data_IF_668758376137
#
_entry.id   IF_668758376137
#
_cell.length_a   1.000
_cell.length_b   1.000
_cell.length_c   1.000
_cell.angle_alpha   90.00
_cell.angle_beta   90.00
_cell.angle_gamma   90.00
#
_symmetry.space_group_name_H-M   'P 1'
#
loop_
_entity.id
_entity.type
_entity.pdbx_description
1 polymer ?
#
# COMPACT_ATOMS: atom_id res chain seq x y z
N UNK A 1 -15.09 -37.79 8.30
CA UNK A 1 -15.58 -36.92 7.39
C UNK A 1 -15.57 -35.91 8.07
N UNK A 2 -14.30 -34.83 7.57
CA UNK A 2 -14.82 -33.41 7.87
C UNK A 2 -14.86 -32.50 7.19
N UNK A 3 -15.84 -31.43 7.17
CA UNK A 3 -16.47 -30.61 6.21
C UNK A 3 -15.42 -29.01 5.91
N UNK A 4 -14.44 -29.51 5.63
CA UNK A 4 -13.55 -28.07 4.79
C UNK A 4 -15.05 -26.70 4.17
N UNK A 5 -15.15 -26.22 5.14
CA UNK A 5 -15.34 -24.87 4.32
C UNK A 5 -14.63 -23.84 4.29
N UNK A 6 -15.02 -23.40 2.90
CA UNK A 6 -14.00 -22.24 2.53
C UNK A 6 -14.77 -20.72 3.14
N UNK A 7 -13.80 -20.47 3.89
CA UNK A 7 -14.16 -19.22 4.80
C UNK A 7 -13.93 -17.91 3.62
N UNK A 8 -14.77 -17.43 3.60
CA UNK A 8 -14.72 -15.98 2.65
C UNK A 8 -14.13 -15.27 2.81
N UNK A 9 -12.44 -14.86 2.64
CA UNK A 9 -11.69 -13.61 3.19
C UNK A 9 -12.40 -12.17 2.26
N UNK A 10 -12.95 -11.57 3.00
CA UNK A 10 -13.54 -10.24 2.85
C UNK A 10 -12.11 -9.29 3.06
N UNK A 11 -11.39 -8.66 2.23
CA UNK A 11 -10.43 -7.46 2.67
C UNK A 11 -10.99 -6.55 3.19
N UNK A 12 -10.99 -5.86 4.67
CA UNK A 12 -11.63 -5.46 5.48
C UNK A 12 -10.82 -4.03 4.59
N UNK A 13 -11.39 -3.48 3.56
CA UNK A 13 -11.07 -1.85 3.21
C UNK A 13 -11.72 -1.20 4.22
N UNK A 14 -10.27 -0.70 4.93
CA UNK A 14 -10.91 0.48 6.11
C UNK A 14 -10.84 1.92 4.69
N UNK A 15 -10.74 1.68 3.80
CA UNK A 15 -11.26 3.14 3.31
C UNK A 15 -12.39 3.35 3.90
N UNK A 16 -12.35 4.90 4.50
CA UNK A 16 -13.67 5.20 4.74
C UNK A 16 -14.27 5.54 3.44
N UNK A 17 -14.69 4.89 2.93
CA UNK A 17 -15.28 4.94 1.84
C UNK A 17 -16.92 5.26 1.67
N UNK A 18 -17.41 5.56 2.77
CA UNK A 18 -18.60 5.78 3.36
C UNK A 18 -18.66 7.37 2.55
N UNK A 19 -19.40 7.16 1.29
CA UNK A 19 -20.11 8.42 0.29
C UNK A 19 -20.95 9.55 1.31
N UNK A 20 -20.32 10.24 1.57
CA UNK A 20 -21.27 11.52 2.01
C UNK A 20 -20.71 12.76 0.60
N UNK A 21 -21.61 12.32 0.02
CA UNK A 21 -22.18 13.34 -1.16
C UNK A 21 -23.20 14.11 -1.17
N UNK A 22 -23.53 15.15 -0.52
CA UNK A 22 -24.82 15.21 -0.26
C UNK A 22 -24.81 16.92 -1.66
N UNK A 23 -26.18 16.66 -1.84
CA UNK A 23 -26.46 17.21 -2.93
C UNK A 23 -28.11 17.10 -3.35
N UNK A 24 -28.95 18.10 -2.53
CA UNK A 24 -30.50 18.68 -2.60
C UNK A 24 -30.91 18.88 -1.56
N UNK A 25 -32.14 19.48 -0.92
CA UNK A 25 -32.40 20.75 -0.34
C UNK A 25 -32.08 20.59 1.03
N UNK A 26 -31.81 21.28 1.63
CA UNK A 26 -31.64 20.89 3.39
C UNK A 26 -32.89 20.65 4.00
N UNK A 27 -33.22 19.56 4.05
CA UNK A 27 -34.24 19.38 5.34
C UNK A 27 -34.07 18.01 6.27
N UNK A 28 -33.65 18.14 7.28
CA UNK A 28 -33.58 17.34 8.63
C UNK A 28 -32.77 15.69 8.47
N UNK A 29 -31.58 16.36 8.73
CA UNK A 29 -30.82 14.88 9.24
C UNK A 29 -31.69 13.70 9.76
N UNK A 30 -31.70 12.63 9.14
CA UNK A 30 -32.26 11.08 10.40
C UNK A 30 -31.25 10.63 10.39
N UNK A 31 -30.29 10.21 11.73
CA UNK A 31 -29.39 9.84 12.23
C UNK A 31 -29.44 8.15 11.60
N UNK A 32 -29.31 8.04 10.71
CA UNK A 32 -28.67 6.36 10.71
C UNK A 32 -27.84 5.24 11.02
N UNK A 33 -28.11 4.11 12.26
CA UNK A 33 -27.41 3.54 12.49
C UNK A 33 -26.48 2.70 11.51
N UNK A 34 -25.22 2.15 12.27
CA UNK A 34 -24.25 1.31 11.65
C UNK A 34 -25.15 0.44 10.86
N UNK A 35 -24.97 -0.46 9.71
CA UNK A 35 -25.35 -1.44 8.98
C UNK A 35 -26.58 -1.74 8.17
N UNK A 36 -26.86 -0.12 7.75
CA UNK A 36 -27.67 -0.03 6.54
C UNK A 36 -26.97 -0.28 5.21
N UNK A 37 -27.06 -0.69 4.23
CA UNK A 37 -27.03 -0.48 2.59
C UNK A 37 -28.17 0.37 2.28
N UNK A 38 -27.75 1.83 2.14
CA UNK A 38 -28.37 2.49 1.52
C UNK A 38 -28.57 2.53 0.14
N UNK A 39 -29.30 2.03 -0.68
CA UNK A 39 -29.45 1.86 -2.21
C UNK A 39 -29.65 3.18 -2.61
N UNK A 40 -28.66 3.52 -3.33
CA UNK A 40 -28.58 4.90 -4.14
C UNK A 40 -29.87 4.38 -5.09
N UNK A 41 -30.59 4.91 -5.07
CA UNK A 41 -31.42 5.38 -6.32
C UNK A 41 -30.79 5.89 -7.34
N UNK A 42 -29.84 4.71 -8.20
CA UNK A 42 -29.28 5.85 -9.89
C UNK A 42 -30.06 5.49 -11.02
N UNK A 43 -30.26 6.99 -11.47
CA UNK A 43 -31.61 7.47 -12.48
C UNK A 43 -30.95 6.70 -13.63
N UNK A 44 -31.28 6.09 -14.60
CA UNK A 44 -30.99 5.42 -15.93
C UNK A 44 -30.11 5.54 -16.74
N UNK A 45 -30.14 7.12 -16.26
CA UNK A 45 -28.90 7.81 -17.46
C UNK A 45 -26.96 7.19 -16.66
N UNK A 46 -27.50 6.50 -15.40
CA UNK A 46 -25.89 5.55 -14.82
C UNK A 46 -25.57 4.33 -15.45
N UNK A 47 -26.81 3.73 -16.50
CA UNK A 47 -26.41 2.69 -16.75
C UNK A 47 -26.01 3.14 -18.27
N UNK A 48 -26.09 3.99 -18.83
CA UNK A 48 -25.61 4.37 -20.24
C UNK A 48 -24.15 4.78 -20.03
N UNK A 49 -23.35 4.71 -21.35
CA UNK A 49 -22.05 4.90 -21.02
C UNK A 49 -22.18 6.32 -21.73
N UNK A 50 -22.12 7.14 -20.46
CA UNK A 50 -21.60 8.75 -20.27
C UNK A 50 -20.10 8.69 -19.81
N UNK A 51 -19.40 9.91 -20.34
CA UNK A 51 -18.21 10.74 -20.19
C UNK A 51 -17.52 10.58 -18.44
N UNK A 52 -16.65 9.68 -17.99
CA UNK A 52 -16.07 10.33 -16.64
C UNK A 52 -16.31 11.30 -16.26
N UNK A 53 -16.35 11.75 -15.20
CA UNK A 53 -16.35 13.25 -14.35
C UNK A 53 -14.55 12.99 -13.98
N UNK A 54 -13.67 14.14 -13.74
CA UNK A 54 -12.68 14.55 -13.14
C UNK A 54 -12.47 13.56 -11.98
N UNK A 55 -12.92 13.26 -10.85
CA UNK A 55 -13.13 12.58 -10.07
C UNK A 55 -13.54 11.58 -10.44
N UNK A 56 -14.29 10.66 -10.95
CA UNK A 56 -14.61 9.82 -11.39
C UNK A 56 -13.08 8.85 -12.06
N UNK A 57 -12.72 9.72 -12.75
CA UNK A 57 -11.54 9.05 -13.90
C UNK A 57 -10.32 8.85 -13.00
N UNK A 58 -9.92 10.23 -11.84
CA UNK A 58 -9.24 9.81 -10.73
C UNK A 58 -9.28 8.37 -9.61
N UNK A 59 -10.89 8.64 -9.49
CA UNK A 59 -10.82 7.22 -8.66
C UNK A 59 -10.46 5.56 -8.91
N UNK A 60 -10.92 5.66 -10.73
CA UNK A 60 -10.58 4.93 -11.60
C UNK A 60 -8.82 4.34 -11.51
N UNK A 61 -8.26 5.16 -11.79
CA UNK A 61 -6.91 5.24 -11.90
C UNK A 61 -6.55 4.89 -10.65
N UNK A 62 -6.63 5.37 -9.56
CA UNK A 62 -6.70 4.67 -7.88
C UNK A 62 -6.48 3.43 -7.82
N UNK A 63 -7.83 2.92 -8.25
CA UNK A 63 -8.24 1.22 -8.52
C UNK A 63 -7.15 0.63 -9.29
N UNK A 64 -7.04 1.35 -10.68
CA UNK A 64 -6.27 0.38 -11.55
C UNK A 64 -4.67 0.52 -11.21
N UNK A 65 -4.20 1.33 -10.57
CA UNK A 65 -2.96 1.68 -9.94
C UNK A 65 -2.53 0.78 -8.88
N UNK A 66 -3.65 0.79 -8.36
CA UNK A 66 -3.58 -0.30 -6.85
C UNK A 66 -3.61 -2.24 -7.63
N UNK A 67 -4.41 -2.06 -8.58
CA UNK A 67 -4.55 -3.63 -9.20
C UNK A 67 -3.14 -3.95 -9.49
N UNK A 68 -2.85 -3.25 -10.25
CA UNK A 68 -0.89 -3.12 -11.28
C UNK A 68 -0.28 -3.70 -9.65
N UNK A 69 -0.16 -2.67 -8.67
CA UNK A 69 0.91 -2.92 -7.59
C UNK A 69 0.62 -4.31 -6.99
N UNK A 70 -1.02 -4.88 -6.48
CA UNK A 70 -1.15 -6.09 -6.14
C UNK A 70 -0.92 -7.06 -7.06
N UNK A 71 -1.31 -6.76 -8.20
CA UNK A 71 -0.86 -7.95 -9.15
C UNK A 71 0.34 -8.36 -9.81
N UNK A 72 1.54 -7.27 -8.67
CA UNK A 72 3.09 -7.48 -9.81
C UNK A 72 3.13 -7.34 -10.99
N UNK A 73 1.97 -6.55 -11.44
CA UNK A 73 1.43 -5.95 -13.01
C UNK A 73 3.20 -4.97 -13.58
N UNK A 74 4.06 -4.77 -14.54
CA UNK A 74 4.60 -3.60 -14.89
C UNK A 74 4.01 -2.36 -14.84
N UNK A 75 3.98 -1.18 -14.81
CA UNK A 75 3.22 -0.09 -15.04
C UNK A 75 3.12 0.19 -16.82
N UNK A 76 4.83 -0.19 -17.62
CA UNK A 76 4.40 0.03 -19.32
C UNK A 76 2.93 -1.15 -19.10
N UNK A 77 2.24 -1.77 -18.90
CA UNK A 77 1.33 -2.67 -19.17
C UNK A 77 -0.02 -1.69 -19.50
N UNK A 78 0.06 -0.41 -18.51
CA UNK A 78 -0.84 0.38 -18.71
C UNK A 78 -1.16 0.95 -20.18
N UNK A 79 0.18 1.11 -21.01
CA UNK A 79 -0.07 1.71 -22.20
C UNK A 79 0.09 0.09 -22.96
N UNK A 80 -0.01 -1.09 -23.31
CA UNK A 80 0.02 -1.78 -23.52
C UNK A 80 -1.32 -2.10 -24.33
N UNK A 81 -1.41 -2.61 -26.26
CA UNK A 81 -2.26 -2.00 -27.05
C UNK A 81 -2.96 -2.88 -26.63
N UNK A 82 -3.29 -4.18 -26.36
CA UNK A 82 -4.22 -5.26 -25.81
C UNK A 82 -4.98 -4.40 -24.67
N UNK A 83 -4.34 -4.51 -23.56
CA UNK A 83 -4.92 -3.77 -22.21
C UNK A 83 -5.75 -2.81 -22.71
N UNK A 84 -5.30 -1.82 -23.59
CA UNK A 84 -6.27 -0.39 -23.92
C UNK A 84 -7.61 -0.91 -25.22
N UNK A 85 -7.03 -1.75 -25.43
CA UNK A 85 -8.57 -2.48 -26.12
C UNK A 85 -9.39 -2.94 -25.39
N UNK A 86 -8.81 -3.64 -24.30
CA UNK A 86 -9.75 -4.08 -23.57
C UNK A 86 -10.84 -3.05 -22.65
N UNK A 87 -10.14 -2.45 -22.29
CA UNK A 87 -10.53 -1.41 -21.38
C UNK A 87 -11.53 0.03 -22.52
N UNK A 88 -10.87 0.15 -23.38
CA UNK A 88 -12.04 0.64 -24.21
C UNK A 88 -13.16 -0.30 -25.04
N UNK A 89 -13.40 -1.69 -25.08
CA UNK A 89 -14.18 -2.47 -25.12
C UNK A 89 -15.57 -2.08 -23.78
N UNK A 90 -14.58 -2.48 -22.47
CA UNK A 90 -16.04 -2.32 -21.64
C UNK A 90 -16.09 -1.08 -21.09
N UNK A 91 -15.34 -0.18 -21.47
CA UNK A 91 -15.73 1.82 -21.09
C UNK A 91 -14.75 2.26 -22.25
N UNK A 92 -15.51 2.50 -23.31
CA UNK A 92 -15.06 3.33 -24.01
C UNK A 92 -14.60 5.14 -24.10
N UNK A 93 -15.40 5.40 -22.72
CA UNK A 93 -15.67 7.08 -22.40
C UNK A 93 -14.29 7.07 -21.56
N UNK A 94 -13.33 5.89 -21.04
CA UNK A 94 -12.55 6.49 -20.29
C UNK A 94 -10.79 6.29 -20.88
N UNK A 95 -10.13 6.83 -20.73
CA UNK A 95 -8.89 7.20 -21.20
C UNK A 95 -8.03 6.55 -19.98
N UNK A 96 -7.27 5.70 -19.73
CA UNK A 96 -6.72 5.02 -18.38
C UNK A 96 -5.21 5.89 -18.34
N UNK A 97 -5.03 6.10 -17.02
CA UNK A 97 -3.71 6.72 -16.68
C UNK A 97 -2.59 6.42 -17.61
N UNK A 98 -1.43 6.48 -18.21
CA UNK A 98 -0.40 6.37 -18.72
C UNK A 98 0.83 6.32 -17.83
N UNK A 99 1.89 5.34 -17.87
CA UNK A 99 2.81 4.95 -16.95
C UNK A 99 3.71 5.94 -16.19
N UNK A 100 3.62 6.98 -16.82
CA UNK A 100 4.42 8.44 -16.39
C UNK A 100 2.94 8.69 -15.34
N UNK A 101 1.95 8.60 -15.60
CA UNK A 101 1.01 9.10 -14.33
C UNK A 101 0.53 7.89 -13.39
N UNK A 102 0.86 7.16 -13.77
CA UNK A 102 0.99 6.19 -12.64
C UNK A 102 2.29 6.53 -11.72
N UNK A 103 3.38 6.30 -11.93
CA UNK A 103 4.60 6.58 -11.46
C UNK A 103 5.18 7.55 -10.69
N UNK A 104 4.60 8.74 -11.67
CA UNK A 104 5.25 10.15 -11.25
C UNK A 104 3.98 10.98 -10.29
N UNK A 105 3.09 10.36 -10.47
CA UNK A 105 2.20 10.90 -9.40
C UNK A 105 0.68 10.31 -8.65
N UNK A 106 0.45 9.11 -9.20
CA UNK A 106 -0.09 8.52 -8.45
C UNK A 106 0.49 7.54 -7.21
N UNK A 107 1.48 6.80 -7.52
CA UNK A 107 2.05 6.04 -7.16
C UNK A 107 2.71 6.92 -5.57
N UNK A 108 3.30 8.28 -5.55
CA UNK A 108 4.29 8.93 -4.50
C UNK A 108 2.40 9.18 -3.32
N UNK A 109 1.64 9.26 -3.67
CA UNK A 109 0.65 9.77 -3.44
C UNK A 109 -0.08 8.79 -2.67
N UNK A 110 -0.35 7.20 -3.17
CA UNK A 110 -0.48 6.52 -2.07
C UNK A 110 0.48 5.74 -1.43
N UNK A 111 1.60 5.61 -1.68
CA UNK A 111 2.74 5.96 -0.86
C UNK A 111 2.42 6.80 0.40
N UNK A 112 2.14 8.11 0.31
CA UNK A 112 2.29 8.61 1.19
C UNK A 112 1.46 8.42 2.43
N UNK A 113 0.01 7.75 1.46
CA UNK A 113 -1.44 7.85 2.45
C UNK A 113 -0.54 6.19 3.33
N UNK A 114 -0.18 5.22 2.25
CA UNK A 114 0.26 4.07 3.22
C UNK A 114 1.51 4.15 3.92
N UNK A 115 2.57 5.45 4.07
CA UNK A 115 3.53 5.76 5.03
C UNK A 115 2.17 6.34 6.55
N UNK A 116 1.68 7.35 6.02
CA UNK A 116 1.04 7.86 7.34
C UNK A 116 0.15 6.78 8.12
N UNK A 117 -0.59 5.92 7.27
CA UNK A 117 -0.67 4.57 8.14
C UNK A 117 -0.31 3.96 8.81
N UNK A 118 1.13 3.41 8.30
CA UNK A 118 2.26 2.41 8.68
C UNK A 118 2.49 3.53 10.20
N UNK A 119 2.57 4.80 10.53
CA UNK A 119 3.00 5.40 11.43
C UNK A 119 1.99 5.26 12.79
N UNK A 120 0.84 5.60 12.15
CA UNK A 120 -0.30 5.80 13.16
C UNK A 120 -0.46 3.89 13.60
N UNK A 121 -0.28 3.08 12.95
CA UNK A 121 -0.41 1.96 13.09
C UNK A 121 0.83 1.87 13.81
N UNK A 122 1.74 2.00 14.24
CA UNK A 122 3.08 2.17 14.84
C UNK A 122 2.62 3.31 15.85
N UNK A 123 1.75 3.47 16.35
CA UNK A 123 2.36 4.72 17.45
C UNK A 123 1.43 3.91 18.41
N UNK A 124 2.39 4.13 20.09
CA UNK A 124 1.80 3.78 20.97
C UNK A 124 2.26 1.91 21.41
N UNK A 125 2.88 1.05 19.81
CA UNK A 125 3.51 -0.11 20.28
C UNK A 125 4.38 0.02 20.83
N UNK A 126 5.18 -1.31 21.65
CA UNK A 126 6.27 -0.98 22.85
C UNK A 126 6.62 -2.93 22.46
N UNK A 127 6.36 -3.79 22.45
CA UNK A 127 6.38 -4.98 21.89
C UNK A 127 7.41 -5.59 20.85
N UNK A 128 7.83 -4.32 20.21
CA UNK A 128 8.48 -4.98 18.39
C UNK A 128 9.43 -5.76 18.37
N UNK A 129 10.00 -6.13 17.09
CA UNK A 129 11.14 -7.05 16.88
C UNK A 129 11.47 -6.58 15.98
N UNK A 130 12.25 -5.74 15.36
CA UNK A 130 13.15 -5.57 14.53
C UNK A 130 13.73 -6.58 13.41
N UNK A 131 13.52 -6.64 12.15
CA UNK A 131 13.33 -7.34 11.44
C UNK A 131 14.93 -7.00 9.92
N UNK A 132 16.04 -7.01 10.32
CA UNK A 132 16.47 -6.73 8.92
C UNK A 132 17.26 -7.75 7.93
N UNK A 133 16.92 -8.08 6.65
CA UNK A 133 17.47 -8.79 5.74
C UNK A 133 18.14 -8.19 4.68
N UNK A 134 18.99 -8.47 4.29
CA UNK A 134 20.49 -7.88 3.19
C UNK A 134 20.35 -9.07 2.34
N UNK A 135 20.02 -8.57 0.91
CA UNK A 135 20.06 -8.98 -0.23
C UNK A 135 21.63 -8.75 -1.38
N UNK A 136 22.17 -9.83 -1.48
CA UNK A 136 23.69 -9.17 -2.82
C UNK A 136 23.28 -9.55 -4.14
N UNK A 137 23.48 -8.80 -4.44
CA UNK A 137 23.32 -9.61 -6.39
C UNK A 137 24.83 -9.95 -6.97
N UNK A 138 24.73 -10.82 -7.59
CA UNK A 138 26.13 -11.12 -8.32
C UNK A 138 26.80 -9.94 -9.06
N UNK A 139 26.07 -8.79 -9.52
CA UNK A 139 26.67 -7.50 -9.71
C UNK A 139 27.52 -6.61 -8.62
N UNK A 140 27.16 -7.28 -7.42
CA UNK A 140 27.89 -6.40 -6.15
C UNK A 140 26.66 -5.81 -5.87
N UNK A 141 25.46 -5.07 -5.72
CA UNK A 141 24.24 -4.54 -5.50
C UNK A 141 23.89 -5.54 -4.25
N UNK A 142 23.74 -4.50 -3.26
CA UNK A 142 23.29 -4.91 -2.14
C UNK A 142 22.50 -4.04 -1.76
N UNK A 143 21.23 -4.40 -1.07
CA UNK A 143 19.90 -4.06 -0.84
C UNK A 143 19.61 -4.37 0.73
N UNK A 144 18.92 -3.22 1.59
CA UNK A 144 18.71 -3.75 3.05
C UNK A 144 17.07 -3.71 3.00
N UNK A 145 16.63 -4.53 3.65
CA UNK A 145 15.00 -4.16 4.01
C UNK A 145 14.86 -3.99 5.50
N UNK A 146 13.86 -3.27 5.85
CA UNK A 146 13.93 -3.17 7.24
C UNK A 146 12.32 -3.28 7.82
N UNK A 147 12.04 -3.74 8.59
CA UNK A 147 10.56 -3.96 8.83
C UNK A 147 10.28 -4.54 10.96
N UNK A 148 9.37 -4.21 11.10
CA UNK A 148 8.95 -4.11 12.58
C UNK A 148 7.43 -5.26 12.58
N UNK A 149 7.97 -6.14 13.21
CA UNK A 149 7.02 -6.70 13.93
C UNK A 149 6.35 -6.93 15.01
N UNK A 150 4.87 -7.36 15.17
CA UNK A 150 4.36 -7.52 16.65
C UNK A 150 3.62 -8.89 16.40
N UNK A 151 3.80 -9.39 17.66
CA UNK A 151 2.60 -10.80 17.44
C UNK A 151 1.04 -10.85 17.52
N UNK A 152 0.69 -11.19 16.36
CA UNK A 152 -1.16 -10.80 16.11
C UNK A 152 -1.26 -9.51 15.34
N UNK A 153 0.08 -9.28 14.70
CA UNK A 153 -0.02 -7.51 14.00
C UNK A 153 0.56 -7.59 12.62
N UNK A 154 -0.28 -7.31 11.68
CA UNK A 154 0.84 -7.26 10.36
C UNK A 154 2.17 -6.43 10.61
N UNK A 155 3.47 -6.98 10.25
CA UNK A 155 4.18 -6.93 10.12
C UNK A 155 4.24 -4.96 9.30
N UNK A 156 5.15 -4.04 9.72
CA UNK A 156 5.23 -2.79 8.92
C UNK A 156 6.57 -3.00 8.34
N UNK A 157 6.66 -2.37 7.29
CA UNK A 157 7.77 -2.27 6.18
C UNK A 157 8.80 -0.69 6.60
N UNK A 158 9.79 -0.69 7.53
CA UNK A 158 10.30 0.87 7.64
C UNK A 158 10.86 1.19 6.17
N UNK A 159 11.64 0.54 5.33
CA UNK A 159 11.94 0.93 3.89
C UNK A 159 13.05 -0.20 3.13
N UNK A 160 13.40 0.01 2.49
CA UNK A 160 14.69 -0.70 1.71
C UNK A 160 15.34 0.73 1.48
N UNK A 161 17.14 0.31 2.06
CA UNK A 161 18.05 0.81 1.64
C UNK A 161 18.89 0.49 0.52
N UNK A 162 19.86 0.89 -0.23
CA UNK A 162 20.67 0.39 -1.30
C UNK A 162 22.14 0.82 -0.75
N UNK A 163 22.65 -0.01 -0.98
CA UNK A 163 24.07 -0.24 -0.21
C UNK A 163 25.43 -0.08 -1.10
N UNK A 164 24.77 -0.12 -2.28
CA UNK A 164 25.58 -0.89 -3.46
C UNK A 164 27.09 0.15 -3.66
N UNK A 165 28.28 -0.09 -3.32
CA UNK A 165 29.09 -0.12 -3.33
C UNK A 165 30.18 0.52 -2.33
N UNK A 166 29.05 0.27 -0.92
CA UNK A 166 29.85 0.32 0.22
C UNK A 166 29.13 -0.92 0.62
N UNK A 167 30.86 -1.16 1.76
CA UNK A 167 30.93 -2.27 2.04
C UNK A 167 29.61 -2.87 3.03
N UNK A 168 28.86 -3.31 3.22
CA UNK A 168 27.86 -3.71 4.12
C UNK A 168 29.09 -4.21 5.34
N UNK A 169 29.35 -3.55 6.40
CA UNK A 169 29.73 -3.57 8.03
C UNK A 169 28.44 -3.64 8.39
N UNK A 170 28.89 -4.04 9.70
CA UNK A 170 28.12 -4.03 11.24
C UNK A 170 27.55 -2.04 11.28
N UNK A 171 28.57 -1.48 11.10
CA UNK A 171 28.59 -0.11 11.20
C UNK A 171 27.50 0.54 10.34
N UNK A 172 27.54 0.59 9.15
CA UNK A 172 26.77 0.64 8.25
C UNK A 172 25.55 0.06 7.97
N UNK A 173 25.43 -0.94 8.35
CA UNK A 173 23.77 -1.17 8.99
C UNK A 173 23.22 -0.97 10.07
N UNK A 174 23.83 -0.42 10.95
CA UNK A 174 23.28 0.29 12.60
C UNK A 174 22.95 1.52 11.36
N UNK A 175 23.77 2.28 10.60
CA UNK A 175 23.75 4.14 10.57
C UNK A 175 21.69 3.40 9.46
N UNK A 176 22.11 2.41 8.84
CA UNK A 176 20.80 2.06 7.90
C UNK A 176 19.73 1.86 9.17
N UNK A 177 19.80 1.04 9.83
CA UNK A 177 18.62 1.04 10.88
C UNK A 177 18.17 2.11 11.88
N UNK A 178 18.87 2.71 12.22
CA UNK A 178 18.68 4.32 12.70
C UNK A 178 17.77 5.38 11.74
N UNK A 179 18.33 4.93 10.54
CA UNK A 179 17.55 6.02 9.61
C UNK A 179 16.56 5.46 8.91
N UNK A 180 16.23 4.44 9.20
CA UNK A 180 14.51 3.44 8.86
C UNK A 180 13.91 3.88 10.21
N UNK A 181 14.74 3.63 11.48
CA UNK A 181 13.32 3.95 12.68
C UNK A 181 13.14 5.65 13.01
N UNK A 182 14.20 6.15 12.65
CA UNK A 182 13.77 7.89 12.32
C UNK A 182 12.86 8.09 11.53
N UNK A 183 12.51 7.71 10.12
CA UNK A 183 11.62 8.16 9.04
C UNK A 183 10.62 7.81 9.73
N UNK A 184 10.25 6.41 10.38
CA UNK A 184 8.46 6.23 11.06
C UNK A 184 8.76 6.89 12.47
N UNK A 185 9.69 7.61 12.74
CA UNK A 185 9.47 7.82 14.21
C UNK A 185 9.12 6.99 15.50
N UNK A 186 10.05 5.51 15.36
CA UNK A 186 10.10 4.48 15.94
C UNK A 186 10.73 5.02 17.20
N UNK A 187 10.78 4.96 18.44
CA UNK A 187 11.71 4.63 19.47
C UNK A 187 12.10 3.48 19.53
N UNK A 188 13.70 3.15 19.44
CA UNK A 188 14.43 2.62 19.75
C UNK A 188 14.23 1.42 21.10
N UNK A 189 13.79 1.89 22.00
CA UNK A 189 13.29 1.68 23.49
C UNK A 189 11.61 0.95 23.37
N UNK A 190 11.13 0.65 22.67
CA UNK A 190 9.76 -0.45 21.86
C UNK A 190 10.52 -1.52 21.28
N UNK A 191 11.96 -1.75 21.00
CA UNK A 191 12.15 -2.83 20.59
C UNK A 191 12.85 -3.71 21.78
N UNK A 192 12.43 -4.97 21.03
CA UNK A 192 12.59 -6.00 22.70
C UNK A 192 14.11 -7.11 21.74
N UNK A 193 13.75 -7.27 20.72
CA UNK A 193 14.47 -7.82 19.76
C UNK A 193 15.12 -7.54 18.46
N UNK A 194 16.33 -7.92 17.85
CA UNK A 194 16.47 -7.98 16.34
C UNK A 194 16.80 -9.09 15.96
N UNK A 195 16.20 -9.23 14.93
CA UNK A 195 16.14 -10.48 14.10
C UNK A 195 16.86 -10.17 12.93
N UNK A 196 18.25 -11.07 12.78
CA UNK A 196 18.98 -10.66 11.27
C UNK A 196 19.28 -12.58 11.39
N UNK A 197 19.95 -12.07 9.53
CA UNK A 197 20.32 -13.86 9.44
C UNK A 197 21.93 -14.04 9.87
N UNK A 198 22.56 -15.25 9.66
CA UNK A 198 23.97 -15.49 9.93
C UNK A 198 25.37 -15.25 9.70
N UNK A 199 25.62 -14.31 8.76
CA UNK A 199 26.42 -13.81 8.27
C UNK A 199 27.37 -12.47 9.11
N UNK A 200 28.64 -13.01 9.19
CA UNK A 200 29.12 -12.49 10.09
C UNK A 200 29.57 -10.78 10.37
N UNK A 201 28.86 -10.04 9.30
CA UNK A 201 28.44 -9.04 9.57
C UNK A 201 26.97 -8.70 10.68
N UNK A 202 26.13 -9.64 10.89
CA UNK A 202 25.09 -9.22 10.62
C UNK A 202 24.92 -9.95 12.42
N UNK A 203 25.93 -11.02 12.46
CA UNK A 203 26.19 -11.06 13.85
C UNK A 203 26.96 -10.06 14.72
N UNK A 204 27.66 -9.19 14.45
CA UNK A 204 28.64 -8.68 14.71
C UNK A 204 27.08 -7.32 14.79
N UNK A 205 26.03 -6.98 14.77
CA UNK A 205 25.11 -5.97 14.46
C UNK A 205 24.25 -5.96 15.51
N UNK A 206 24.49 -6.91 16.70
CA UNK A 206 23.24 -7.05 17.80
C UNK A 206 24.38 -6.72 19.23
#
# INVERSE_FOLDING_TARGET
MLKGGIESITPEDHSNDDVEIIDGPVEKKAKGKHGQVIAVKRGIEHFANRAFTKEETEKANVKMLRYFVHSNVPFSSSENYFFLKWINFVKPSYSPATQYVLMERLLPVEEAWAFTEDMKQLEGRKNLTYLIDGWEDILHRSVYGCMLAEVGKYPVVLGFEELTGIHATADNIIVVADKALKKKKVDPMNILAACTDNPTTMQAFH
#
